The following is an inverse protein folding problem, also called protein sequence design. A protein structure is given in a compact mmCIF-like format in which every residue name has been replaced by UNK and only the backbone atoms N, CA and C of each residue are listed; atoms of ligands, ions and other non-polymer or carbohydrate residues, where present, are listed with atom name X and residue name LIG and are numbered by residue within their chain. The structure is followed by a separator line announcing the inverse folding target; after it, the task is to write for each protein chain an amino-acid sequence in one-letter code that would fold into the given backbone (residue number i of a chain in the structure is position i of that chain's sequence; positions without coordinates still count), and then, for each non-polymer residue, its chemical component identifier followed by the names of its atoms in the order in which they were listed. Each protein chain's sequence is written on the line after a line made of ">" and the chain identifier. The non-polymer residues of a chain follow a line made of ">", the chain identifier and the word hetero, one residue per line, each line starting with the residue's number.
data_IF_575330278992
#
_entry.id   IF_575330278992
#
_cell.length_a   1.000
_cell.length_b   1.000
_cell.length_c   1.000
_cell.angle_alpha   90.00
_cell.angle_beta   90.00
_cell.angle_gamma   90.00
#
_symmetry.space_group_name_H-M   'P 1'
#
loop_
_entity.id
_entity.type
_entity.pdbx_description
1 polymer ?
#
# COMPACT_ATOMS: atom_id res chain seq x y z
N UNK A 1 -64.66 28.79 -30.57
CA UNK A 1 -63.34 29.54 -30.40
C UNK A 1 -62.34 29.78 -29.71
N UNK A 2 -62.82 30.72 -28.40
CA UNK A 2 -62.34 31.09 -27.06
C UNK A 2 -61.77 29.77 -26.30
N UNK A 3 -62.91 29.42 -26.27
CA UNK A 3 -62.66 27.30 -25.42
C UNK A 3 -61.57 26.53 -26.27
N UNK A 4 -60.97 26.61 -27.51
CA UNK A 4 -60.21 26.10 -28.14
C UNK A 4 -58.89 27.14 -27.49
N UNK A 5 -58.80 28.23 -28.00
CA UNK A 5 -57.65 28.58 -27.73
C UNK A 5 -57.03 28.62 -25.95
N UNK A 6 -58.70 28.43 -24.92
CA UNK A 6 -57.92 28.26 -23.44
C UNK A 6 -57.43 26.96 -23.30
N UNK A 7 -58.33 26.02 -24.08
CA UNK A 7 -57.54 24.55 -24.39
C UNK A 7 -56.10 24.09 -24.73
N UNK A 8 -56.10 24.93 -25.80
CA UNK A 8 -54.28 24.89 -26.18
C UNK A 8 -53.58 25.75 -25.70
N UNK A 9 -53.48 26.79 -24.30
CA UNK A 9 -52.56 27.32 -23.69
C UNK A 9 -52.74 26.28 -22.38
N UNK A 10 -53.73 25.63 -22.52
CA UNK A 10 -54.01 25.07 -21.10
C UNK A 10 -52.88 23.59 -21.25
N UNK A 11 -53.16 23.37 -22.89
CA UNK A 11 -52.07 22.22 -23.26
C UNK A 11 -50.62 22.55 -22.89
N UNK A 12 -50.15 23.60 -23.55
CA UNK A 12 -48.96 24.33 -23.82
C UNK A 12 -48.40 24.50 -22.12
N UNK A 13 -49.16 24.81 -21.09
CA UNK A 13 -48.78 25.00 -20.03
C UNK A 13 -48.50 23.65 -19.49
N UNK A 14 -48.93 22.50 -19.38
CA UNK A 14 -49.36 21.28 -19.27
C UNK A 14 -47.88 20.83 -19.38
N UNK A 15 -47.33 20.78 -20.92
CA UNK A 15 -46.29 20.22 -21.09
C UNK A 15 -45.02 20.89 -20.92
N UNK A 16 -45.17 22.28 -21.01
CA UNK A 16 -44.32 22.92 -19.85
C UNK A 16 -43.78 22.81 -18.65
N UNK A 17 -44.95 22.38 -17.85
CA UNK A 17 -44.81 21.81 -16.28
C UNK A 17 -43.95 20.88 -16.58
N UNK A 18 -44.68 19.79 -17.10
CA UNK A 18 -43.29 18.19 -18.06
C UNK A 18 -42.31 18.40 -18.23
N UNK A 19 -41.78 19.82 -18.84
CA UNK A 19 -40.59 19.55 -19.31
C UNK A 19 -39.92 19.87 -18.22
N UNK A 20 -40.09 20.84 -17.36
CA UNK A 20 -39.60 21.27 -16.17
C UNK A 20 -39.58 20.51 -15.44
N UNK A 21 -40.38 19.51 -14.73
CA UNK A 21 -40.03 18.51 -13.94
C UNK A 21 -39.15 17.51 -14.23
N UNK A 22 -39.24 16.93 -15.99
CA UNK A 22 -38.19 15.83 -16.76
C UNK A 22 -37.02 16.64 -16.91
N UNK A 23 -36.77 17.86 -16.84
CA UNK A 23 -34.94 18.44 -16.39
C UNK A 23 -35.07 18.70 -15.32
N UNK A 24 -35.23 18.69 -14.38
CA UNK A 24 -35.15 18.74 -12.97
C UNK A 24 -34.69 17.45 -12.61
N UNK A 25 -35.53 16.43 -12.66
CA UNK A 25 -35.68 14.33 -12.31
C UNK A 25 -34.25 14.68 -13.32
N UNK A 26 -34.12 15.27 -14.43
CA UNK A 26 -32.34 14.34 -15.33
C UNK A 26 -31.44 15.35 -14.92
N UNK A 27 -31.50 16.53 -14.27
CA UNK A 27 -30.06 17.12 -13.67
C UNK A 27 -30.41 16.29 -12.27
N UNK A 28 -31.21 16.24 -11.41
CA UNK A 28 -31.05 15.13 -10.07
C UNK A 28 -30.59 13.98 -10.11
N UNK A 29 -30.71 13.24 -11.45
CA UNK A 29 -30.18 11.89 -11.55
C UNK A 29 -28.83 12.10 -11.92
N UNK A 30 -28.59 13.25 -12.95
CA UNK A 30 -26.94 13.64 -13.23
C UNK A 30 -26.38 14.02 -12.29
N UNK A 31 -26.35 14.74 -11.45
CA UNK A 31 -25.79 15.25 -10.25
C UNK A 31 -25.76 13.58 -9.19
N UNK A 32 -26.57 13.03 -8.43
CA UNK A 32 -26.53 11.84 -8.04
C UNK A 32 -25.71 10.47 -8.38
N UNK A 33 -25.68 10.67 -9.83
CA UNK A 33 -24.70 9.96 -10.48
C UNK A 33 -23.38 10.35 -10.61
N UNK A 34 -22.77 11.48 -10.72
CA UNK A 34 -21.72 12.35 -10.77
C UNK A 34 -21.62 12.36 -8.68
N UNK A 35 -21.99 12.23 -7.59
CA UNK A 35 -21.53 11.37 -6.65
C UNK A 35 -21.58 10.57 -6.29
N UNK A 36 -21.98 9.58 -6.56
CA UNK A 36 -21.68 8.28 -6.82
C UNK A 36 -20.57 7.74 -7.46
N UNK A 37 -20.48 8.53 -8.99
CA UNK A 37 -18.79 8.01 -9.36
C UNK A 37 -17.89 8.40 -8.41
N UNK A 38 -17.44 9.75 -7.94
CA UNK A 38 -16.73 10.76 -7.32
C UNK A 38 -16.22 9.42 -5.73
N UNK A 39 -17.78 8.87 -5.29
CA UNK A 39 -17.18 8.56 -3.85
C UNK A 39 -16.50 7.30 -4.62
N UNK A 40 -16.70 6.51 -5.60
CA UNK A 40 -16.14 4.82 -5.63
C UNK A 40 -14.67 5.99 -6.29
N UNK A 41 -14.82 6.77 -6.77
CA UNK A 41 -12.92 7.15 -7.20
C UNK A 41 -12.46 7.60 -5.95
N UNK A 42 -13.08 7.79 -5.08
CA UNK A 42 -12.13 8.31 -3.45
C UNK A 42 -11.84 7.07 -2.75
N UNK A 43 -12.96 5.96 -3.01
CA UNK A 43 -12.55 4.61 -2.40
C UNK A 43 -11.76 4.14 -3.04
N UNK A 44 -11.57 3.89 -4.16
CA UNK A 44 -10.54 3.23 -4.80
C UNK A 44 -9.30 3.44 -4.80
N UNK A 45 -9.04 5.31 -4.74
CA UNK A 45 -8.04 5.89 -4.54
C UNK A 45 -6.90 5.55 -2.92
N UNK A 46 -8.19 5.77 -2.04
CA UNK A 46 -7.47 5.23 -0.45
C UNK A 46 -7.40 4.16 -0.49
N UNK A 47 -8.37 3.14 -1.20
CA UNK A 47 -7.88 1.45 -1.11
C UNK A 47 -6.34 1.85 -1.85
N UNK A 48 -6.49 2.27 -2.83
CA UNK A 48 -5.05 1.91 -3.30
C UNK A 48 -3.71 2.53 -2.88
N UNK A 49 -3.88 3.62 -2.19
CA UNK A 49 -3.17 4.18 -1.34
C UNK A 49 -3.09 3.55 0.07
N UNK A 50 -3.59 2.47 0.41
CA UNK A 50 -3.67 1.88 1.63
C UNK A 50 -3.00 0.17 1.06
N UNK A 51 -3.25 -0.17 0.03
CA UNK A 51 -2.49 -1.35 -0.41
C UNK A 51 -0.92 -0.79 -0.71
N UNK A 52 -0.69 0.40 -1.47
CA UNK A 52 0.82 0.56 -1.55
C UNK A 52 1.68 0.80 -0.33
N UNK A 53 0.88 1.39 0.37
CA UNK A 53 1.88 1.63 1.81
C UNK A 53 1.91 0.40 2.74
N UNK A 54 1.13 -0.44 2.50
CA UNK A 54 1.27 -1.47 3.35
C UNK A 54 2.84 -2.30 2.79
N UNK A 55 2.31 -2.88 1.58
CA UNK A 55 3.48 -2.81 0.45
C UNK A 55 4.84 -2.38 0.36
N UNK A 56 4.97 -1.06 0.93
CA UNK A 56 6.24 -0.73 1.00
C UNK A 56 6.66 -0.62 2.53
N UNK A 57 5.61 -1.08 3.93
CA UNK A 57 6.23 -1.30 4.43
C UNK A 57 6.89 -3.10 5.01
N UNK A 58 5.72 -3.65 4.54
CA UNK A 58 6.08 -5.04 4.17
C UNK A 58 7.69 -5.20 3.00
N UNK A 59 7.53 -4.44 2.31
CA UNK A 59 9.33 -4.61 1.83
C UNK A 59 10.44 -3.84 2.99
N UNK A 60 9.66 -2.93 3.31
CA UNK A 60 11.34 -1.88 4.02
C UNK A 60 11.36 -2.99 5.32
N UNK A 61 10.33 -4.03 5.94
CA UNK A 61 10.68 -5.14 7.01
C UNK A 61 11.44 -6.33 6.51
N UNK A 62 10.91 -6.74 5.28
CA UNK A 62 11.60 -7.87 4.90
C UNK A 62 13.06 -7.42 4.61
N UNK A 63 14.07 -5.96 4.39
CA UNK A 63 15.06 -6.01 3.89
C UNK A 63 15.61 -5.66 5.24
N UNK A 64 14.75 -4.98 6.05
CA UNK A 64 15.32 -5.06 7.61
C UNK A 64 15.88 -6.69 8.20
N UNK A 65 14.78 -7.61 7.59
CA UNK A 65 15.25 -8.87 8.25
C UNK A 65 16.57 -9.60 7.17
N UNK A 66 16.38 -9.05 6.38
CA UNK A 66 17.24 -9.70 5.65
C UNK A 66 19.04 -9.01 5.58
N UNK A 67 18.91 -8.10 6.27
CA UNK A 67 20.07 -6.88 7.03
C UNK A 67 20.45 -7.46 7.73
N UNK A 68 19.50 -7.72 8.76
CA UNK A 68 20.25 -8.28 10.09
C UNK A 68 19.79 -10.08 9.99
N UNK A 69 19.86 -10.95 9.24
CA UNK A 69 20.15 -12.14 8.89
C UNK A 69 21.92 -11.67 8.24
N UNK A 70 21.96 -11.12 7.54
CA UNK A 70 23.64 -11.07 7.04
C UNK A 70 24.41 -10.59 7.99
N UNK A 71 24.03 -9.62 8.65
CA UNK A 71 24.46 -9.24 10.25
C UNK A 71 25.02 -10.78 11.20
N UNK A 72 23.71 -11.29 11.28
CA UNK A 72 23.97 -12.42 12.23
C UNK A 72 25.42 -13.50 11.57
N UNK A 73 24.62 -13.80 10.03
CA UNK A 73 25.99 -14.90 9.73
C UNK A 73 27.26 -14.15 9.47
N UNK A 74 27.70 -12.77 9.61
CA UNK A 74 29.08 -12.18 9.79
C UNK A 74 29.68 -12.89 11.00
N UNK A 75 28.46 -12.17 12.14
CA UNK A 75 29.36 -12.48 13.32
C UNK A 75 29.30 -13.78 13.62
N UNK A 76 28.70 -15.07 13.02
CA UNK A 76 29.38 -16.44 13.27
C UNK A 76 30.19 -17.05 12.87
N UNK A 77 30.67 -16.26 11.38
CA UNK A 77 31.66 -16.26 10.65
C UNK A 77 32.92 -15.75 11.45
N UNK A 78 33.19 -14.09 12.05
CA UNK A 78 33.75 -13.82 12.97
C UNK A 78 34.26 -14.51 14.10
N UNK A 79 33.26 -15.14 14.02
CA UNK A 79 33.60 -15.55 16.23
C UNK A 79 34.34 -17.52 15.66
N UNK A 80 34.06 -17.67 14.34
CA UNK A 80 34.69 -18.84 14.15
C UNK A 80 36.05 -19.05 13.70
N UNK A 81 35.97 -17.85 12.98
CA UNK A 81 37.66 -17.81 13.32
C UNK A 81 38.38 -16.85 14.03
N UNK A 82 37.70 -16.41 15.05
CA UNK A 82 38.80 -16.39 16.19
C UNK A 82 38.61 -17.40 17.08
N UNK A 83 37.78 -18.72 17.03
CA UNK A 83 38.01 -19.65 17.49
C UNK A 83 39.00 -20.87 16.83
N UNK A 84 38.98 -20.57 15.38
CA UNK A 84 40.18 -21.50 15.35
C UNK A 84 41.54 -20.59 15.74
N UNK A 85 41.79 -19.41 15.15
CA UNK A 85 43.06 -19.06 15.76
C UNK A 85 43.46 -19.23 16.75
N UNK A 86 42.02 -19.15 17.95
CA UNK A 86 42.86 -19.62 19.20
C UNK A 86 43.61 -21.31 19.42
N UNK A 87 42.55 -21.27 19.27
CA UNK A 87 43.05 -23.26 18.82
C UNK A 87 44.72 -23.27 18.31
N UNK A 88 44.65 -22.70 17.16
CA UNK A 88 46.29 -22.78 16.50
C UNK A 88 47.18 -21.90 17.51
N UNK A 89 46.59 -21.07 18.52
CA UNK A 89 48.07 -20.23 19.25
C UNK A 89 48.00 -20.95 20.62
N UNK A 90 47.06 -21.72 20.98
CA UNK A 90 46.94 -22.94 21.68
C UNK A 90 47.73 -23.98 21.67
N UNK A 91 47.93 -24.59 20.79
CA UNK A 91 48.56 -25.52 20.15
C UNK A 91 49.98 -25.51 20.12
N UNK A 92 50.36 -24.21 19.62
CA UNK A 92 51.73 -23.53 19.35
C UNK A 92 52.01 -23.11 20.79
N UNK A 93 51.73 -22.69 21.47
CA UNK A 93 51.86 -22.29 22.85
C UNK A 93 52.23 -23.65 23.95
N UNK A 94 51.42 -24.91 23.46
CA UNK A 94 51.76 -26.14 24.48
C UNK A 94 53.01 -27.60 23.49
N UNK A 95 53.26 -26.89 22.22
CA UNK A 95 54.23 -27.52 21.78
C UNK A 95 55.36 -27.02 21.98
N UNK A 96 55.56 -25.25 22.74
CA UNK A 96 56.58 -24.99 22.90
C UNK A 96 57.17 -24.91 24.61
N UNK A 97 56.07 -25.37 25.56
CA UNK A 97 56.32 -25.77 26.63
C UNK A 97 57.01 -27.61 26.35
N UNK A 98 56.12 -28.19 26.02
CA UNK A 98 56.88 -29.45 25.87
C UNK A 98 58.13 -29.70 25.22
N UNK A 99 58.76 -28.49 24.04
CA UNK A 99 59.57 -28.58 23.50
C UNK A 99 60.75 -28.24 24.59
N UNK A 100 60.08 -27.12 25.43
CA UNK A 100 61.26 -26.54 26.30
C UNK A 100 61.65 -27.83 27.59
N UNK A 101 60.88 -28.34 27.53
CA UNK A 101 61.23 -29.25 28.56
C UNK A 101 61.72 -30.21 28.68
N UNK A 102 61.75 -30.99 27.51
CA UNK A 102 62.01 -32.00 26.91
C UNK A 102 63.33 -31.74 25.81
N UNK A 103 63.97 -30.39 25.47
CA UNK A 103 64.84 -30.32 24.83
C UNK A 103 65.73 -29.93 25.66
#
# INVERSE_FOLDING_TARGET
>A
MARETINSIKEAETKAQQIIKDAEAQSKAIVEKAREEVREYENKLVSDARARAKAAVEDASSGEDDAMEAVRRRAVAVIAQQQEGFEEKRARAIDLIISEITG
#
